data_IF_797410738026
#
_entry.id   IF_797410738026
#
_cell.length_a   1.000
_cell.length_b   1.000
_cell.length_c   1.000
_cell.angle_alpha   90.00
_cell.angle_beta   90.00
_cell.angle_gamma   90.00
#
_symmetry.space_group_name_H-M   'P 1'
#
loop_
_entity.id
_entity.type
_entity.pdbx_description
1 polymer ?
#
# COMPACT_ATOMS: atom_id res chain seq x y z
N UNK A 1 18.26 13.00 14.75
CA UNK A 1 18.12 12.50 13.03
C UNK A 1 17.04 12.88 12.56
N UNK A 2 17.63 13.31 10.95
CA UNK A 2 16.29 13.69 10.40
C UNK A 2 15.45 12.60 10.25
N UNK A 3 14.30 12.45 10.38
CA UNK A 3 13.62 11.05 10.38
C UNK A 3 13.12 10.52 8.92
N UNK A 4 13.44 11.79 8.13
CA UNK A 4 13.59 11.02 6.47
C UNK A 4 14.68 9.78 6.34
N UNK A 5 15.81 9.57 7.17
CA UNK A 5 16.80 9.12 7.41
C UNK A 5 16.28 7.59 7.81
N UNK A 6 15.73 7.83 9.11
CA UNK A 6 15.09 6.47 9.55
C UNK A 6 13.75 5.28 8.65
N UNK A 7 13.33 6.37 8.17
CA UNK A 7 12.75 5.82 7.28
C UNK A 7 12.82 5.09 6.19
N UNK A 8 13.61 5.78 5.57
CA UNK A 8 14.62 5.23 4.50
C UNK A 8 15.42 3.75 5.32
N UNK A 9 15.86 4.24 5.94
CA UNK A 9 16.90 2.71 6.34
C UNK A 9 15.63 1.46 6.81
N UNK A 10 14.51 1.92 7.20
CA UNK A 10 13.80 1.00 7.60
C UNK A 10 13.22 -0.05 6.10
N UNK A 11 12.34 0.89 5.46
CA UNK A 11 12.49 0.70 3.86
C UNK A 11 13.71 -0.55 3.41
N UNK A 12 14.49 0.01 3.24
CA UNK A 12 15.72 -0.60 2.82
C UNK A 12 15.99 -2.25 3.77
N UNK A 13 16.17 -1.53 5.16
CA UNK A 13 15.68 -3.26 5.84
C UNK A 13 14.78 -4.16 5.38
N UNK A 14 13.59 -3.45 5.46
CA UNK A 14 12.10 -4.07 4.93
C UNK A 14 12.48 -4.77 3.62
N UNK A 15 13.18 -4.69 2.57
CA UNK A 15 13.93 -4.58 0.85
C UNK A 15 14.61 -5.74 1.23
N UNK A 16 15.76 -5.92 2.36
CA UNK A 16 16.66 -6.94 2.50
C UNK A 16 15.73 -7.82 2.79
N UNK A 17 15.13 -7.60 4.24
CA UNK A 17 14.33 -8.85 4.66
C UNK A 17 13.60 -9.79 3.83
N UNK A 18 12.93 -8.64 2.93
CA UNK A 18 12.02 -9.75 1.98
C UNK A 18 13.10 -10.59 0.64
N UNK A 19 13.49 -10.08 0.49
CA UNK A 19 14.69 -10.80 -0.71
C UNK A 19 15.57 -12.20 -0.24
N UNK A 20 15.80 -11.84 1.30
CA UNK A 20 16.22 -12.88 2.53
C UNK A 20 15.17 -14.01 1.91
N UNK A 21 14.12 -13.53 2.46
CA UNK A 21 12.70 -14.25 2.56
C UNK A 21 12.41 -15.46 1.62
N UNK A 22 13.01 -14.96 0.31
CA UNK A 22 12.80 -15.36 -0.72
C UNK A 22 13.84 -16.75 -1.09
N UNK A 23 15.22 -15.57 -1.32
CA UNK A 23 16.26 -16.65 -1.28
C UNK A 23 16.43 -18.11 -0.09
N UNK A 24 15.88 -17.91 1.10
CA UNK A 24 16.04 -18.82 2.15
C UNK A 24 14.40 -20.18 1.13
N UNK A 25 13.68 -19.57 0.50
CA UNK A 25 13.27 -20.94 -0.21
C UNK A 25 13.80 -21.74 -0.86
N UNK A 26 13.60 -23.00 -1.52
CA UNK A 26 14.04 -23.57 -2.66
C UNK A 26 13.57 -22.71 -3.74
N UNK A 27 13.81 -22.74 -4.86
CA UNK A 27 14.08 -22.23 -6.29
C UNK A 27 12.41 -22.41 -6.71
N UNK A 28 12.48 -23.18 -6.77
CA UNK A 28 10.67 -23.57 -7.56
C UNK A 28 9.59 -22.98 -6.31
N UNK A 29 9.67 -22.84 -5.06
CA UNK A 29 8.78 -22.34 -3.62
C UNK A 29 8.68 -20.97 -4.11
N UNK A 30 9.80 -20.45 -4.32
CA UNK A 30 9.98 -18.44 -4.42
C UNK A 30 8.86 -18.05 -5.39
N UNK A 31 7.95 -17.14 -4.53
CA UNK A 31 7.08 -16.60 -5.21
C UNK A 31 6.76 -14.94 -5.42
N UNK A 32 8.45 -14.56 -4.68
CA UNK A 32 9.09 -12.86 -5.31
C UNK A 32 7.31 -11.87 -4.77
N UNK A 33 6.45 -12.34 -4.13
CA UNK A 33 5.78 -11.59 -3.53
C UNK A 33 4.85 -12.06 -1.75
N UNK A 34 4.37 -11.48 -1.17
CA UNK A 34 4.24 -11.90 0.46
C UNK A 34 4.24 -10.71 1.40
N UNK A 35 4.19 -10.49 2.51
CA UNK A 35 4.13 -9.99 3.19
C UNK A 35 5.91 -9.91 4.75
N UNK A 36 6.30 -8.81 4.65
CA UNK A 36 7.38 -8.95 5.67
C UNK A 36 7.12 -8.00 6.74
N UNK A 37 7.06 -8.63 8.00
CA UNK A 37 6.44 -7.44 9.31
C UNK A 37 5.09 -6.95 8.69
N UNK A 38 3.90 -7.71 8.47
CA UNK A 38 2.72 -7.44 7.81
C UNK A 38 2.81 -6.36 6.85
N UNK A 39 4.41 -5.83 6.13
CA UNK A 39 4.31 -5.52 5.31
C UNK A 39 4.00 -6.21 3.92
N UNK A 40 3.32 -5.71 3.17
CA UNK A 40 3.11 -6.35 1.70
C UNK A 40 4.77 -6.04 0.34
N UNK A 41 4.58 -7.06 -0.25
CA UNK A 41 5.66 -6.97 -1.28
C UNK A 41 5.51 -7.47 -2.45
N UNK A 42 5.97 -7.11 -3.63
CA UNK A 42 5.68 -7.67 -4.91
C UNK A 42 7.00 -7.35 -5.52
N UNK A 43 7.79 -8.00 -6.08
CA UNK A 43 8.93 -7.89 -6.92
C UNK A 43 8.53 -8.74 -8.51
N UNK A 44 7.36 -9.07 -8.91
CA UNK A 44 7.39 -9.90 -10.07
C UNK A 44 6.60 -8.37 -10.72
N UNK A 45 6.87 -8.39 -12.71
CA UNK A 45 6.82 -7.29 -13.31
C UNK A 45 5.39 -7.11 -13.00
N UNK A 46 4.76 -5.59 -13.12
CA UNK A 46 3.54 -4.94 -13.03
C UNK A 46 2.96 -5.28 -14.39
N UNK A 47 1.24 -5.56 -14.78
CA UNK A 47 0.60 -5.43 -15.20
C UNK A 47 -0.20 -4.31 -15.12
N UNK A 48 -0.70 -3.94 -16.32
CA UNK A 48 -1.92 -2.62 -15.95
C UNK A 48 -3.01 -3.09 -15.57
N UNK A 49 -3.33 -3.99 -15.90
CA UNK A 49 -4.37 -4.91 -14.82
C UNK A 49 -4.23 -5.16 -13.42
N UNK A 50 -3.24 -5.10 -12.96
CA UNK A 50 -2.83 -5.05 -11.38
C UNK A 50 -2.88 -3.47 -10.74
N UNK A 51 -2.52 -3.00 -11.98
CA UNK A 51 -2.54 -1.01 -12.12
C UNK A 51 -3.65 -0.77 -11.29
N UNK A 52 -5.08 -1.39 -12.14
CA UNK A 52 -6.13 -0.99 -12.15
C UNK A 52 -7.23 -1.12 -11.05
N UNK A 53 -6.33 -2.98 -10.62
CA UNK A 53 -6.94 -3.33 -9.71
C UNK A 53 -6.48 -3.12 -8.02
N UNK A 54 -5.39 -2.56 -7.82
CA UNK A 54 -4.76 -2.37 -6.97
C UNK A 54 -4.89 -0.68 -6.72
N UNK A 55 -5.30 0.20 -7.55
CA UNK A 55 -5.32 1.82 -7.02
C UNK A 55 -6.54 2.44 -7.08
N UNK A 56 -7.49 1.76 -8.86
CA UNK A 56 -8.74 1.70 -8.88
C UNK A 56 -10.06 0.37 -9.03
N UNK A 57 -10.03 -0.23 -8.31
CA UNK A 57 -10.98 -1.24 -7.89
C UNK A 57 -12.28 -0.20 -7.23
N UNK A 58 -13.78 -0.42 -7.83
CA UNK A 58 -14.17 0.02 -7.03
C UNK A 58 -15.18 -0.90 -6.17
N UNK A 59 -15.17 -2.27 -7.10
CA UNK A 59 -15.32 -3.97 -5.95
C UNK A 59 -14.82 -4.17 -5.06
N UNK A 60 -13.46 -3.39 -5.08
CA UNK A 60 -12.72 -4.08 -3.44
C UNK A 60 -12.84 -2.41 -2.41
N UNK A 61 -13.63 -3.04 -0.96
CA UNK A 61 -14.28 -1.93 -0.02
C UNK A 61 -12.43 -1.49 0.56
N UNK A 62 -11.72 -1.97 0.19
CA UNK A 62 -10.39 -1.70 1.05
C UNK A 62 -9.65 -0.22 0.47
N UNK A 63 -9.63 0.56 0.74
CA UNK A 63 -8.61 1.53 1.13
C UNK A 63 -6.88 1.45 0.89
N UNK A 64 -6.72 0.36 1.64
CA UNK A 64 -4.82 0.27 1.60
C UNK A 64 -4.92 -1.21 0.62
N UNK A 65 -4.78 -1.61 -0.30
CA UNK A 65 -4.36 -2.56 -1.13
C UNK A 65 -3.11 -3.08 -1.42
N UNK A 66 -2.91 -3.78 -1.62
CA UNK A 66 -1.51 -4.60 -1.52
C UNK A 66 -0.57 -4.18 -2.83
N UNK A 67 0.94 -3.49 -3.16
CA UNK A 67 1.30 -2.81 -3.87
C UNK A 67 1.52 -3.89 -5.03
N UNK A 68 1.51 -3.47 -6.37
CA UNK A 68 1.88 -4.04 -7.53
C UNK A 68 2.87 -4.31 -7.88
N UNK A 69 3.69 -3.66 -7.21
CA UNK A 69 5.62 -3.35 -6.86
C UNK A 69 6.30 -2.74 -6.15
N UNK A 70 7.18 -3.39 -5.63
CA UNK A 70 8.17 -2.51 -4.41
C UNK A 70 7.30 -2.98 -3.51
N UNK A 71 7.43 -2.60 -2.17
CA UNK A 71 7.27 -2.64 -0.98
C UNK A 71 6.14 -1.75 -0.28
N UNK A 72 5.10 -2.18 0.28
CA UNK A 72 4.36 -1.30 1.23
C UNK A 72 2.77 -1.39 0.43
N UNK A 73 1.87 -0.68 0.76
CA UNK A 73 0.25 -0.63 0.28
C UNK A 73 0.38 0.13 -0.90
N UNK A 74 -0.40 -0.04 -1.82
CA UNK A 74 -1.16 0.93 -2.97
C UNK A 74 -2.60 1.72 -1.83
N UNK A 75 -3.10 2.29 -2.65
CA UNK A 75 -4.12 3.11 -2.51
C UNK A 75 -5.27 3.03 -3.41
N UNK A 76 -6.52 2.64 -2.95
CA UNK A 76 -7.54 2.53 -3.86
C UNK A 76 -8.02 3.79 -3.30
N UNK A 77 -8.28 4.55 -5.10
CA UNK A 77 -8.18 5.92 -4.79
C UNK A 77 -10.17 5.59 -5.18
N UNK A 78 -10.75 4.52 -5.79
CA UNK A 78 -12.47 4.67 -5.81
C UNK A 78 -12.25 4.56 -4.82
N UNK A 79 -12.36 4.35 -3.75
CA UNK A 79 -12.44 4.01 -2.26
C UNK A 79 -12.12 5.33 -1.29
N UNK A 80 -10.98 5.74 -1.73
CA UNK A 80 -10.36 6.70 -0.77
C UNK A 80 -11.28 8.43 -0.91
N UNK A 81 -11.81 8.38 -2.20
CA UNK A 81 -12.44 9.84 -2.98
C UNK A 81 -13.39 10.22 -1.93
N UNK A 82 -14.33 9.16 -1.88
CA UNK A 82 -15.37 9.31 -1.36
C UNK A 82 -15.66 9.58 -0.02
N UNK A 83 -14.97 9.45 0.35
CA UNK A 83 -14.89 9.29 1.98
C UNK A 83 -14.02 10.35 2.23
N UNK A 84 -13.40 10.75 1.85
CA UNK A 84 -12.51 12.17 1.83
C UNK A 84 -13.64 13.50 1.94
N UNK A 85 -14.17 12.97 0.57
CA UNK A 85 -15.53 13.79 0.27
C UNK A 85 -16.71 14.15 1.07
N UNK A 86 -17.15 13.07 2.15
CA UNK A 86 -17.93 12.47 3.14
C UNK A 86 -17.35 13.33 3.77
N UNK A 87 -16.33 13.29 4.67
CA UNK A 87 -15.45 13.85 6.05
C UNK A 87 -15.60 15.16 6.03
N UNK A 88 -15.13 16.02 4.37
CA UNK A 88 -15.23 17.18 4.42
C UNK A 88 -16.88 18.18 4.54
N UNK A 89 -17.47 17.04 4.14
CA UNK A 89 -18.89 18.00 3.94
C UNK A 89 -19.24 17.98 5.39
N UNK A 90 -19.35 16.56 6.13
CA UNK A 90 -19.22 16.85 7.51
C UNK A 90 -18.80 17.81 8.78
N UNK A 91 -17.39 18.35 7.86
CA UNK A 91 -16.86 19.22 8.55
C UNK A 91 -17.21 20.47 8.74
N UNK A 92 -17.70 20.91 7.16
CA UNK A 92 -18.56 21.84 6.73
C UNK A 92 -20.14 22.37 7.65
N UNK A 93 -20.51 20.93 7.62
CA UNK A 93 -22.00 21.60 8.50
C UNK A 93 -21.67 21.17 9.58
N UNK A 94 -20.94 21.26 10.64
CA UNK A 94 -20.40 21.64 11.82
C UNK A 94 -20.16 22.90 12.06
N UNK A 95 -19.17 23.61 11.05
CA UNK A 95 -18.93 24.75 11.26
C UNK A 95 -19.60 26.07 10.58
N UNK A 96 -20.46 25.40 10.13
CA UNK A 96 -22.13 26.06 9.30
C UNK A 96 -22.93 26.00 10.76
N UNK A 97 -23.23 25.39 11.26
CA UNK A 97 -24.23 25.31 11.95
C UNK A 97 -23.75 25.95 13.45
N UNK A 98 -22.76 26.23 13.42
CA UNK A 98 -21.91 27.09 14.90
C UNK A 98 -21.85 28.81 14.36
N UNK A 99 -22.50 28.70 13.29
CA UNK A 99 -22.22 30.57 13.19
C UNK A 99 -23.74 31.29 13.44
#
# INVERSE_FOLDING_TARGET
MRLGRLLRAAALFLALAAVAQELSKPEGQRSWHGRVAGVPYDFRFPTLKRFKESYWNPDDDRVFTDRVVGIGWAVNFAQLLPRLQEGYRRLAERTGASS
#
